data_IF_813008780048
#
_entry.id   IF_813008780048
#
_cell.length_a   1.000
_cell.length_b   1.000
_cell.length_c   1.000
_cell.angle_alpha   90.00
_cell.angle_beta   90.00
_cell.angle_gamma   90.00
#
_symmetry.space_group_name_H-M   'P 1'
#
loop_
_entity.id
_entity.type
_entity.pdbx_description
1 polymer ?
#
# COMPACT_ATOMS: atom_id res chain seq x y z
N UNK A 1 0.46 0.71 -24.35
CA UNK A 1 -0.92 1.02 -23.55
C UNK A 1 -1.79 -0.27 -24.12
N UNK A 2 -1.83 -0.99 -25.20
CA UNK A 2 -2.67 -1.49 -25.22
C UNK A 2 -2.90 -2.82 -24.65
N UNK A 3 -1.77 -3.38 -24.25
CA UNK A 3 -1.52 -4.28 -23.55
C UNK A 3 -1.85 -4.72 -22.25
N UNK A 4 -2.59 -2.86 -21.99
CA UNK A 4 -2.79 -3.31 -20.15
C UNK A 4 -4.36 -2.61 -20.26
N UNK A 5 -4.85 -2.85 -21.18
CA UNK A 5 -6.37 -2.32 -22.32
C UNK A 5 -6.90 -3.56 -22.34
N UNK A 6 -6.00 -4.54 -22.83
CA UNK A 6 -6.56 -6.08 -22.81
C UNK A 6 -6.18 -6.93 -21.37
N UNK A 7 -5.25 -6.10 -20.69
CA UNK A 7 -5.21 -7.40 -19.36
C UNK A 7 -6.49 -7.01 -18.01
N UNK A 8 -6.80 -5.87 -18.91
CA UNK A 8 -7.99 -5.29 -18.32
C UNK A 8 -9.48 -5.29 -18.46
N UNK A 9 -9.30 -5.78 -20.20
CA UNK A 9 -10.35 -6.85 -20.79
C UNK A 9 -10.58 -8.32 -19.89
N UNK A 10 -9.69 -8.73 -20.06
CA UNK A 10 -9.48 -10.17 -19.21
C UNK A 10 -9.82 -10.19 -17.84
N UNK A 11 -9.28 -9.22 -17.12
CA UNK A 11 -9.54 -9.21 -15.74
C UNK A 11 -9.41 -7.54 -15.40
N UNK A 12 -10.67 -6.87 -14.90
CA UNK A 12 -11.31 -5.85 -14.77
C UNK A 12 -10.88 -5.03 -13.27
N UNK A 13 -10.81 -6.32 -12.61
CA UNK A 13 -10.51 -6.10 -11.09
C UNK A 13 -8.85 -6.01 -10.94
N UNK A 14 -8.26 -6.27 -11.72
CA UNK A 14 -6.30 -6.21 -11.26
C UNK A 14 -5.92 -4.34 -11.45
N UNK A 15 -5.91 -4.10 -10.08
CA UNK A 15 -5.37 -3.25 -9.89
C UNK A 15 -3.71 -2.68 -10.39
N UNK A 16 -3.26 -3.81 -10.49
CA UNK A 16 -1.74 -3.51 -11.12
C UNK A 16 -1.75 -2.63 -12.26
N UNK A 17 -2.95 -3.33 -13.25
CA UNK A 17 -2.79 -3.28 -14.93
C UNK A 17 -3.56 -1.44 -15.22
N UNK A 18 -4.48 -0.76 -13.81
CA UNK A 18 -4.64 0.75 -13.55
C UNK A 18 -3.43 0.97 -13.85
N UNK A 19 -2.32 1.11 -12.46
CA UNK A 19 -1.15 1.54 -12.11
C UNK A 19 -0.43 1.66 -13.35
N UNK A 20 -0.35 0.62 -13.90
CA UNK A 20 1.06 0.46 -15.02
C UNK A 20 0.35 1.08 -16.58
N UNK A 21 -0.95 1.22 -16.63
CA UNK A 21 -1.72 1.88 -17.58
C UNK A 21 -1.34 3.38 -17.03
N UNK A 22 -1.59 3.64 -16.03
CA UNK A 22 -1.46 5.45 -15.66
C UNK A 22 -0.08 5.58 -15.76
N UNK A 23 1.12 5.01 -15.43
CA UNK A 23 2.64 5.17 -15.63
C UNK A 23 2.35 5.48 -16.72
N UNK A 24 2.24 4.87 -17.73
CA UNK A 24 2.26 4.66 -19.06
C UNK A 24 1.50 5.88 -20.11
N UNK A 25 0.20 6.39 -19.40
CA UNK A 25 0.00 8.23 -20.20
C UNK A 25 1.11 9.61 -19.55
N UNK A 26 0.80 9.80 -21.03
CA UNK A 26 1.67 11.28 -20.80
C UNK A 26 0.36 12.19 -20.03
N UNK A 27 1.80 13.62 -19.32
CA UNK A 27 0.77 14.60 -18.57
C UNK A 27 -0.64 14.90 -19.49
N UNK A 28 -1.82 15.52 -19.39
CA UNK A 28 -2.73 15.62 -19.89
C UNK A 28 -3.54 14.18 -20.84
N UNK A 29 -3.08 13.11 -20.78
CA UNK A 29 -3.78 12.12 -21.30
C UNK A 29 -4.45 11.44 -20.68
N UNK A 30 -5.96 11.74 -21.93
CA UNK A 30 -6.69 10.66 -21.19
C UNK A 30 -7.16 8.75 -21.99
N UNK A 31 -7.59 8.14 -21.26
CA UNK A 31 -7.48 6.87 -21.92
C UNK A 31 -9.22 6.43 -21.56
N UNK A 32 -10.19 5.68 -22.64
CA UNK A 32 -10.86 4.58 -22.58
C UNK A 32 -10.71 3.12 -22.04
N UNK A 33 -10.45 2.91 -21.05
CA UNK A 33 -10.21 1.49 -19.89
C UNK A 33 -11.67 0.25 -20.34
N UNK A 34 -12.70 0.98 -20.48
CA UNK A 34 -13.92 0.40 -20.35
C UNK A 34 -15.01 0.14 -21.47
N UNK A 35 -14.63 0.79 -22.68
CA UNK A 35 -15.41 1.17 -23.67
C UNK A 35 -16.52 2.06 -23.46
N UNK A 36 -17.13 2.64 -22.23
CA UNK A 36 -17.60 3.18 -21.72
C UNK A 36 -18.08 4.83 -22.48
N UNK A 37 -17.30 5.45 -23.03
CA UNK A 37 -16.70 6.32 -23.34
C UNK A 37 -16.28 7.47 -22.11
N UNK A 38 -15.72 7.03 -21.20
CA UNK A 38 -15.18 7.58 -19.83
C UNK A 38 -13.66 7.73 -19.85
N UNK A 39 -13.00 8.56 -20.38
CA UNK A 39 -11.96 8.81 -20.46
C UNK A 39 -11.32 9.37 -19.44
N UNK A 40 -10.42 8.14 -18.72
CA UNK A 40 -9.60 8.47 -17.13
C UNK A 40 -8.15 8.93 -17.67
N UNK A 41 -7.86 9.81 -16.84
CA UNK A 41 -6.45 10.43 -17.24
C UNK A 41 -5.57 9.46 -15.96
N UNK A 42 -4.61 9.57 -15.71
CA UNK A 42 -3.68 9.33 -14.71
C UNK A 42 -3.64 8.90 -13.38
N UNK A 43 -4.69 10.29 -12.69
CA UNK A 43 -4.70 9.99 -11.80
C UNK A 43 -6.13 9.63 -11.22
N UNK A 44 -7.16 9.27 -11.71
CA UNK A 44 -8.40 8.98 -12.16
C UNK A 44 -7.59 7.51 -11.86
N UNK A 45 -7.27 6.76 -12.67
CA UNK A 45 -6.82 5.40 -13.17
C UNK A 45 -5.75 4.95 -11.92
N UNK A 46 -4.58 5.64 -11.55
CA UNK A 46 -4.46 5.34 -9.29
C UNK A 46 -5.55 5.41 -8.82
N UNK A 47 -6.34 6.19 -8.45
CA UNK A 47 -7.55 5.89 -7.48
C UNK A 47 -8.15 4.43 -8.06
N UNK A 48 -8.53 4.01 -9.23
CA UNK A 48 -8.97 3.34 -9.52
C UNK A 48 -8.11 1.96 -8.74
N UNK A 49 -6.64 1.99 -9.42
CA UNK A 49 -5.59 1.01 -9.17
C UNK A 49 -6.23 1.08 -7.32
N UNK A 50 -5.84 1.84 -6.91
CA UNK A 50 -6.46 2.05 -4.88
C UNK A 50 -7.21 1.45 -4.52
N UNK A 51 -8.37 1.69 -4.96
CA UNK A 51 -9.53 0.79 -4.76
C UNK A 51 -9.39 -0.62 -4.98
N UNK A 52 -9.32 -1.17 -5.77
CA UNK A 52 -8.91 -2.42 -6.36
C UNK A 52 -8.00 -3.24 -5.25
N UNK A 53 -6.74 -2.31 -4.84
CA UNK A 53 -5.68 -2.81 -4.69
C UNK A 53 -5.24 -1.79 -3.10
N UNK A 54 -5.76 -1.54 -1.98
CA UNK A 54 -5.63 -0.11 -0.87
C UNK A 54 -4.43 -0.70 -0.30
N UNK A 55 -3.48 -1.71 -0.41
CA UNK A 55 -2.28 -2.06 0.07
C UNK A 55 -1.27 -1.53 -0.78
N UNK A 56 -1.78 -1.06 -1.72
CA UNK A 56 -0.54 -0.40 -2.98
C UNK A 56 0.43 0.80 -2.40
N UNK A 57 1.15 0.63 -2.34
CA UNK A 57 2.14 2.19 -1.60
C UNK A 57 2.33 2.69 -3.28
N UNK A 58 3.40 2.37 -3.43
CA UNK A 58 3.28 2.84 -5.56
C UNK A 58 2.35 3.43 -5.61
N UNK A 59 0.97 2.71 -6.17
CA UNK A 59 0.01 3.71 -6.43
C UNK A 59 -0.66 5.10 -5.53
N UNK A 60 -0.46 5.12 -3.83
CA UNK A 60 -0.61 6.50 -3.14
C UNK A 60 0.48 6.99 -3.81
N UNK A 61 1.60 6.97 -3.71
CA UNK A 61 2.35 7.76 -4.17
C UNK A 61 2.38 8.46 -5.68
N UNK A 62 2.10 7.36 -6.37
CA UNK A 62 1.43 7.81 -7.73
C UNK A 62 1.04 9.05 -8.02
N UNK A 63 -0.27 8.39 -7.31
CA UNK A 63 -1.54 9.49 -7.21
C UNK A 63 -0.88 10.78 -6.60
N UNK A 64 -0.25 11.29 -5.80
CA UNK A 64 -0.11 11.72 -4.95
C UNK A 64 1.28 12.96 -5.43
N UNK A 65 2.24 12.06 -6.14
CA UNK A 65 2.79 13.35 -7.51
C UNK A 65 2.62 13.47 -8.31
N UNK A 66 0.92 13.42 -8.58
CA UNK A 66 0.35 14.34 -9.93
C UNK A 66 -0.69 14.97 -9.41
N UNK A 67 -0.83 15.16 -7.95
CA UNK A 67 -1.44 16.31 -6.89
C UNK A 67 -0.59 17.38 -7.23
N UNK A 68 -1.31 18.90 -7.34
CA UNK A 68 -0.98 20.06 -6.89
C UNK A 68 -1.33 20.06 -5.37
N UNK A 69 -0.20 21.31 -4.86
CA UNK A 69 -0.57 21.49 -3.67
C UNK A 69 -1.97 22.17 -3.33
N UNK A 70 -2.82 21.67 -2.72
CA UNK A 70 -4.18 21.83 -2.50
C UNK A 70 -4.98 20.95 -2.61
N UNK A 71 -5.06 20.65 -4.07
CA UNK A 71 -5.54 19.60 -4.85
C UNK A 71 -5.79 18.16 -3.95
N UNK A 72 -6.89 17.89 -4.72
CA UNK A 72 -7.64 16.51 -3.84
C UNK A 72 -7.86 15.03 -5.00
N UNK A 73 -7.63 14.24 -4.65
CA UNK A 73 -7.95 13.09 -5.66
C UNK A 73 -9.11 12.52 -4.96
N UNK A 74 -10.59 11.88 -6.08
CA UNK A 74 -11.09 11.32 -5.40
C UNK A 74 -10.99 9.77 -5.59
N UNK A 75 -11.17 8.80 -4.50
CA UNK A 75 -10.98 7.48 -4.64
C UNK A 75 -11.77 6.89 -3.74
N UNK A 76 -12.28 6.27 -4.10
CA UNK A 76 -13.28 5.03 -3.74
C UNK A 76 -14.29 6.12 -3.15
N UNK A 77 -15.05 7.46 -3.96
CA UNK A 77 -16.01 8.31 -3.13
C UNK A 77 -15.50 9.15 -1.93
N UNK A 78 -13.99 9.19 -1.74
CA UNK A 78 -13.35 9.55 -0.81
C UNK A 78 -12.28 10.65 -1.41
N UNK A 79 -11.72 12.12 -0.98
CA UNK A 79 -11.19 12.93 -1.74
C UNK A 79 -9.99 13.04 -0.67
N UNK A 80 -9.18 12.69 -1.39
CA UNK A 80 -7.49 12.74 -0.75
C UNK A 80 -6.84 14.00 -0.77
N UNK A 81 -6.34 14.89 -0.22
CA UNK A 81 -4.96 15.54 -0.47
C UNK A 81 -3.61 14.58 -0.55
N UNK A 82 -2.66 15.32 -1.40
CA UNK A 82 -1.21 15.20 -1.70
C UNK A 82 -0.51 14.53 -0.14
N UNK A 83 -0.80 15.12 0.71
CA UNK A 83 -0.41 14.39 1.76
C UNK A 83 -1.02 13.70 2.23
N UNK A 84 -2.48 13.67 2.82
CA UNK A 84 -2.98 12.05 3.21
C UNK A 84 -2.41 10.83 2.35
N UNK A 85 -2.49 11.25 0.68
CA UNK A 85 -2.09 9.65 0.03
C UNK A 85 -0.40 9.26 0.20
N UNK A 86 0.27 10.05 0.47
CA UNK A 86 1.84 9.50 1.18
C UNK A 86 1.59 9.03 2.48
N UNK A 87 0.71 9.83 3.71
CA UNK A 87 0.42 8.96 4.65
C UNK A 87 -0.38 7.67 4.75
N UNK A 88 -0.70 7.60 3.84
CA UNK A 88 -1.62 6.25 3.28
C UNK A 88 -0.25 5.38 2.52
N UNK A 89 -0.02 6.10 1.90
CA UNK A 89 1.66 5.26 0.82
C UNK A 89 2.55 4.32 1.84
N UNK A 90 2.94 5.35 3.26
CA UNK A 90 3.68 4.88 4.08
C UNK A 90 2.96 3.80 5.21
N UNK A 91 1.66 3.78 5.20
CA UNK A 91 0.91 2.90 6.18
C UNK A 91 0.38 1.85 5.16
N UNK A 92 0.35 1.41 3.71
CA UNK A 92 0.33 0.34 3.10
C UNK A 92 1.17 -0.24 2.58
N UNK A 93 2.57 0.72 2.43
CA UNK A 93 4.22 -0.31 2.92
C UNK A 93 4.29 -1.64 4.40
N UNK A 94 4.06 -0.42 4.60
CA UNK A 94 4.49 -0.91 6.47
C UNK A 94 3.20 -2.52 6.73
N UNK A 95 2.54 -2.66 6.01
CA UNK A 95 1.08 -3.46 6.01
C UNK A 95 1.99 -4.83 4.81
N UNK A 96 2.48 -4.18 3.79
CA UNK A 96 3.00 -5.15 2.67
C UNK A 96 4.04 -5.72 3.45
N UNK A 97 5.02 -5.21 3.79
CA UNK A 97 5.85 -6.03 4.88
C UNK A 97 5.90 -6.62 6.10
N UNK A 98 4.38 -6.60 6.86
CA UNK A 98 3.64 -7.61 7.71
C UNK A 98 3.33 -8.15 7.14
N UNK A 99 2.53 -8.67 6.13
CA UNK A 99 2.27 -9.54 5.18
C UNK A 99 2.96 -10.58 4.63
N UNK A 100 4.27 -10.44 4.03
CA UNK A 100 5.11 -11.07 3.74
C UNK A 100 6.11 -11.45 4.31
N UNK A 101 5.88 -11.24 6.11
CA UNK A 101 6.33 -11.61 7.18
C UNK A 101 6.00 -12.86 7.95
N UNK A 102 4.21 -13.16 7.46
CA UNK A 102 3.30 -14.30 8.03
C UNK A 102 3.44 -15.29 6.62
N UNK A 103 3.95 -15.64 5.65
CA UNK A 103 3.91 -16.16 4.67
C UNK A 103 5.75 -16.56 4.67
N UNK A 104 6.43 -15.99 5.64
CA UNK A 104 8.12 -16.67 5.58
C UNK A 104 7.81 -18.03 6.84
N UNK A 105 8.57 -19.24 5.96
CA UNK A 105 8.67 -20.25 7.36
C UNK A 105 8.99 -19.61 8.40
N UNK A 106 8.92 -19.98 9.62
CA UNK A 106 9.57 -19.56 11.10
C UNK A 106 11.18 -19.77 10.83
N UNK A 107 11.77 -18.58 10.55
CA UNK A 107 13.42 -18.47 10.95
C UNK A 107 13.56 -19.55 12.11
N UNK A 108 14.40 -20.36 12.52
CA UNK A 108 14.98 -21.14 13.96
C UNK A 108 15.06 -19.98 14.58
N UNK A 109 14.35 -18.88 15.70
CA UNK A 109 14.54 -18.13 16.46
C UNK A 109 16.44 -18.32 16.85
N UNK A 110 17.03 -18.01 16.50
CA UNK A 110 18.78 -17.68 17.21
C UNK A 110 18.20 -16.99 18.55
N UNK A 111 17.76 -18.37 19.54
CA UNK A 111 18.44 -17.71 20.62
C UNK A 111 19.33 -16.33 21.33
N UNK A 112 19.24 -15.77 21.54
CA UNK A 112 20.47 -15.20 22.97
C UNK A 112 21.58 -14.40 22.44
N UNK A 113 21.71 -13.11 23.28
CA UNK A 113 22.04 -12.79 24.57
C UNK A 113 22.19 -11.56 24.59
N UNK A 114 20.91 -10.73 25.06
CA UNK A 114 21.58 -9.43 25.90
C UNK A 114 20.50 -9.28 26.74
N UNK A 115 19.85 -10.54 27.69
CA UNK A 115 19.79 -10.36 29.35
C UNK A 115 20.03 -11.07 30.07
N UNK A 116 21.67 -10.94 30.37
CA UNK A 116 22.35 -11.75 31.19
C UNK A 116 22.25 -10.34 32.59
N UNK A 117 22.01 -11.51 33.95
CA UNK A 117 21.83 -10.76 35.18
C UNK A 117 20.91 -9.36 35.85
N UNK A 118 20.35 -9.68 36.14
CA UNK A 118 20.79 -9.43 38.25
C UNK A 118 19.59 -10.36 38.75
N UNK A 119 20.64 -11.43 39.73
CA UNK A 119 20.05 -11.96 40.31
C UNK A 119 20.42 -11.44 42.22
N UNK A 120 19.35 -10.88 42.87
CA UNK A 120 19.59 -10.75 44.50
C UNK A 120 18.33 -11.20 44.65
N UNK A 121 18.20 -12.25 45.75
CA UNK A 121 18.89 -12.79 46.91
C UNK A 121 18.22 -12.33 47.83
N UNK A 122 17.26 -12.21 48.68
CA UNK A 122 17.06 -11.70 49.88
C UNK A 122 16.26 -13.50 50.62
N UNK A 123 16.76 -14.31 50.53
CA UNK A 123 16.76 -14.57 52.42
C UNK A 123 15.55 -14.60 52.60
N UNK A 124 14.97 -16.08 53.79
CA UNK A 124 14.31 -16.06 54.40
C UNK A 124 14.53 -15.80 55.94
N UNK A 125 13.59 -15.63 57.19
CA UNK A 125 13.65 -16.30 58.12
C UNK A 125 12.63 -17.12 58.06
N UNK A 126 12.99 -18.62 58.55
CA UNK A 126 11.59 -19.31 59.40
C UNK A 126 10.79 -18.55 60.47
N UNK A 127 9.47 -19.07 60.26
CA UNK A 127 8.85 -19.51 61.42
C UNK A 127 7.44 -19.27 60.81
N UNK A 128 6.82 -21.14 61.36
CA UNK A 128 5.65 -21.33 62.29
C UNK A 128 4.27 -21.45 61.35
N UNK A 129 3.33 -22.23 60.60
CA UNK A 129 2.93 -23.43 61.40
C UNK A 129 3.41 -25.17 60.59
#
# INVERSE_FOLDING_TARGET
>A
RDLYRRALELDPRRGSAYSDLAGALQPGERVDVGGGGLALGAAELYAKAIELDPHSAAAYTKLASLLQPGEKADVGGTSYTGEELVKKAIQARQLELEVSSRDAPPTPRTVDRKAVFIRQVELSPADAL
#
